data_IF_535286917253
#
_entry.id   IF_535286917253
#
_cell.length_a   1.000
_cell.length_b   1.000
_cell.length_c   1.000
_cell.angle_alpha   90.00
_cell.angle_beta   90.00
_cell.angle_gamma   90.00
#
_symmetry.space_group_name_H-M   'P 1'
#
loop_
_entity.id
_entity.type
_entity.pdbx_description
1 polymer ?
#
# COMPACT_ATOMS: atom_id res chain seq x y z
N UNK A 1 -10.78 2.29 -15.83
CA UNK A 1 -11.20 3.42 -15.37
C UNK A 1 -12.49 3.57 -15.27
N UNK A 2 -13.34 2.90 -15.07
CA UNK A 2 -14.88 2.59 -14.87
C UNK A 2 -15.66 1.99 -14.21
N UNK A 3 -14.38 0.91 -13.71
CA UNK A 3 -14.99 -0.34 -13.46
C UNK A 3 -16.05 -0.45 -12.26
N UNK A 4 -15.89 0.83 -11.60
CA UNK A 4 -16.18 1.21 -9.50
C UNK A 4 -17.00 2.04 -9.60
N UNK A 5 -16.46 3.22 -10.88
CA UNK A 5 -17.42 4.37 -10.92
C UNK A 5 -18.74 4.61 -11.70
N UNK A 6 -18.87 3.20 -12.60
CA UNK A 6 -20.11 3.38 -14.07
C UNK A 6 -20.10 2.11 -14.00
N UNK A 7 -20.37 1.14 -13.13
CA UNK A 7 -21.10 -0.12 -13.22
C UNK A 7 -22.07 -0.45 -14.38
N UNK A 8 -23.28 0.47 -14.80
CA UNK A 8 -23.60 0.36 -15.83
C UNK A 8 -23.08 0.39 -16.94
N UNK A 9 -21.93 1.02 -17.19
CA UNK A 9 -20.45 1.28 -18.44
C UNK A 9 -20.02 -0.14 -18.26
N UNK A 10 -19.27 -0.81 -17.24
CA UNK A 10 -18.91 -1.90 -17.27
C UNK A 10 -19.79 -3.05 -17.23
N UNK A 11 -21.12 -3.18 -17.46
CA UNK A 11 -22.12 -4.20 -17.97
C UNK A 11 -22.17 -3.89 -19.77
N UNK A 12 -22.36 -2.79 -19.75
CA UNK A 12 -22.63 -2.64 -21.13
C UNK A 12 -21.09 -2.80 -22.44
N UNK A 13 -19.89 -2.66 -21.25
CA UNK A 13 -18.53 -3.21 -22.08
C UNK A 13 -18.50 -4.79 -21.93
N UNK A 14 -18.58 -5.46 -20.89
CA UNK A 14 -18.78 -6.43 -20.77
C UNK A 14 -19.54 -7.01 -22.00
N UNK A 15 -20.85 -6.98 -22.51
CA UNK A 15 -21.95 -7.73 -23.27
C UNK A 15 -21.09 -7.08 -24.77
N UNK A 16 -20.93 -5.59 -25.29
CA UNK A 16 -19.87 -5.53 -26.40
C UNK A 16 -18.60 -6.22 -26.44
N UNK A 17 -17.82 -6.58 -25.82
CA UNK A 17 -16.26 -7.33 -25.68
C UNK A 17 -16.66 -9.22 -25.80
N UNK A 18 -17.48 -9.50 -24.84
CA UNK A 18 -18.09 -10.85 -24.98
C UNK A 18 -19.05 -10.98 -26.72
N UNK A 19 -19.31 -10.22 -27.27
CA UNK A 19 -20.31 -10.04 -28.29
C UNK A 19 -19.21 -10.29 -29.39
N UNK A 20 -17.71 -8.81 -29.40
CA UNK A 20 -16.69 -9.25 -30.04
C UNK A 20 -16.06 -10.28 -30.50
N UNK A 21 -15.53 -11.21 -28.71
CA UNK A 21 -14.97 -12.11 -29.31
C UNK A 21 -15.50 -13.58 -29.78
N UNK A 22 -16.99 -13.67 -29.65
CA UNK A 22 -18.10 -14.56 -29.88
C UNK A 22 -17.98 -14.24 -31.59
N UNK A 23 -18.12 -13.33 -32.22
CA UNK A 23 -18.53 -12.74 -33.94
C UNK A 23 -17.01 -13.41 -34.40
N UNK A 24 -15.69 -12.80 -33.48
CA UNK A 24 -14.68 -12.92 -34.31
C UNK A 24 -14.43 -14.68 -34.33
N UNK A 25 -14.45 -15.62 -33.34
CA UNK A 25 -14.30 -16.96 -33.01
C UNK A 25 -15.69 -17.64 -33.80
N UNK A 26 -16.46 -16.81 -34.29
CA UNK A 26 -17.53 -17.86 -35.63
C UNK A 26 -17.29 -17.34 -36.41
N UNK A 27 -16.80 -16.56 -37.01
CA UNK A 27 -15.87 -16.05 -38.43
C UNK A 27 -14.92 -16.60 -38.61
N UNK A 28 -14.33 -17.96 -37.91
CA UNK A 28 -13.46 -18.45 -37.67
C UNK A 28 -11.80 -17.53 -37.40
N UNK A 29 -11.56 -16.63 -36.93
CA UNK A 29 -10.99 -16.14 -36.38
C UNK A 29 -10.32 -17.00 -34.86
N UNK A 30 -8.65 -16.83 -34.73
CA UNK A 30 -8.62 -17.59 -33.71
C UNK A 30 -6.89 -16.80 -33.75
N UNK A 31 -6.73 -15.97 -32.09
CA UNK A 31 -5.39 -15.53 -32.18
C UNK A 31 -4.58 -15.97 -31.25
N UNK A 32 -3.31 -16.23 -31.32
CA UNK A 32 -2.33 -16.24 -30.36
C UNK A 32 -2.15 -15.48 -29.07
N UNK A 33 -2.14 -15.36 -28.21
CA UNK A 33 -1.55 -14.33 -27.06
C UNK A 33 -1.61 -14.99 -25.69
N UNK A 34 -0.70 -13.99 -24.84
CA UNK A 34 0.06 -14.45 -23.36
C UNK A 34 -1.24 -14.29 -22.45
N UNK A 35 -1.26 -12.93 -22.34
CA UNK A 35 -2.36 -12.52 -21.38
C UNK A 35 -2.97 -11.11 -21.74
N UNK A 36 -2.11 -10.23 -22.50
CA UNK A 36 -2.93 -9.06 -22.64
C UNK A 36 -4.11 -8.99 -23.84
N UNK A 37 -4.07 -9.74 -25.07
CA UNK A 37 -4.63 -9.26 -26.20
C UNK A 37 -4.64 -8.03 -26.24
N UNK A 38 -3.12 -7.59 -26.01
CA UNK A 38 -2.91 -5.84 -26.47
C UNK A 38 -2.27 -6.48 -28.25
N UNK A 39 -2.07 -4.49 -28.46
CA UNK A 39 -1.17 -4.61 -29.53
C UNK A 39 0.14 -5.30 -30.16
N UNK A 40 0.72 -5.45 -29.11
CA UNK A 40 2.06 -6.36 -28.86
C UNK A 40 1.93 -7.71 -29.03
N UNK A 41 0.74 -7.88 -28.79
CA UNK A 41 0.43 -9.67 -28.82
C UNK A 41 0.04 -9.52 -30.33
N UNK A 42 -1.17 -9.23 -30.67
CA UNK A 42 -1.13 -9.31 -31.93
C UNK A 42 0.10 -9.44 -33.17
N UNK A 43 1.02 -8.20 -32.82
CA UNK A 43 2.22 -8.00 -33.86
C UNK A 43 3.50 -9.76 -33.81
N UNK A 44 3.68 -9.85 -32.27
CA UNK A 44 4.15 -11.19 -32.03
C UNK A 44 3.80 -12.35 -32.06
N UNK A 45 2.50 -12.28 -32.18
CA UNK A 45 1.71 -13.51 -32.10
C UNK A 45 1.02 -13.98 -33.33
N UNK A 46 1.02 -12.43 -34.19
CA UNK A 46 -0.28 -12.82 -35.38
C UNK A 46 0.48 -14.10 -36.10
N UNK A 47 1.16 -15.04 -36.35
CA UNK A 47 1.36 -15.71 -37.14
C UNK A 47 0.82 -16.70 -36.78
N UNK A 48 0.76 -16.94 -35.35
CA UNK A 48 0.05 -18.07 -34.88
C UNK A 48 -1.15 -18.46 -35.11
N UNK A 49 -2.33 -17.23 -35.71
CA UNK A 49 -3.63 -17.09 -35.46
C UNK A 49 -4.28 -17.34 -36.70
N UNK A 50 -5.60 -17.73 -36.89
CA UNK A 50 -5.81 -18.10 -38.04
C UNK A 50 -6.99 -16.71 -38.62
N UNK A 51 -7.32 -16.40 -39.59
CA UNK A 51 -8.17 -14.89 -40.29
C UNK A 51 -7.93 -13.52 -39.00
N UNK A 52 -6.90 -13.91 -38.76
CA UNK A 52 -6.47 -12.79 -37.51
C UNK A 52 -6.49 -10.99 -38.48
N UNK A 53 -6.36 -11.04 -39.65
CA UNK A 53 -6.98 -9.96 -40.37
C UNK A 53 -8.12 -9.42 -40.09
N UNK A 54 -9.08 -10.53 -39.59
CA UNK A 54 -10.42 -9.86 -39.16
C UNK A 54 -10.59 -8.80 -38.02
N UNK A 55 -9.63 -8.80 -37.22
CA UNK A 55 -9.43 -7.89 -36.19
C UNK A 55 -8.94 -6.57 -36.88
N UNK A 56 -8.08 -6.27 -37.23
CA UNK A 56 -8.38 -4.76 -37.99
C UNK A 56 -9.27 -4.40 -39.09
N UNK A 57 -9.87 -5.19 -39.88
CA UNK A 57 -11.08 -4.88 -40.72
C UNK A 57 -12.28 -4.64 -39.75
N UNK A 58 -12.70 -5.68 -38.56
CA UNK A 58 -13.41 -4.88 -37.54
C UNK A 58 -13.77 -4.09 -36.64
N UNK A 59 -12.04 -3.78 -36.18
CA UNK A 59 -11.73 -2.68 -35.74
C UNK A 59 -12.86 -1.35 -35.81
N UNK A 60 -12.99 -0.56 -36.92
CA UNK A 60 -13.59 0.27 -37.48
C UNK A 60 -14.80 0.23 -36.23
N UNK A 61 -15.36 -0.62 -37.21
CA UNK A 61 -16.61 -1.06 -36.35
C UNK A 61 -17.04 -0.75 -34.84
N UNK A 62 -16.35 -1.72 -34.28
CA UNK A 62 -16.42 -1.53 -33.22
C UNK A 62 -15.51 -0.11 -32.34
N UNK A 63 -14.76 0.10 -32.97
CA UNK A 63 -14.09 1.62 -32.15
C UNK A 63 -15.50 2.48 -32.41
N UNK A 64 -16.50 2.71 -33.25
CA UNK A 64 -17.13 3.35 -33.56
C UNK A 64 -18.47 3.31 -32.57
N UNK A 65 -18.59 2.01 -32.14
CA UNK A 65 -20.01 1.11 -31.87
C UNK A 65 -19.62 1.87 -29.93
N UNK A 66 -18.25 1.52 -29.55
CA UNK A 66 -18.07 1.72 -28.00
C UNK A 66 -18.06 3.21 -28.11
N UNK A 67 -17.60 4.06 -28.84
CA UNK A 67 -17.21 5.66 -29.07
C UNK A 67 -19.04 6.22 -28.86
N UNK A 68 -19.59 5.62 -29.45
CA UNK A 68 -20.85 6.64 -29.70
C UNK A 68 -22.06 6.03 -28.53
N UNK A 69 -21.77 4.64 -28.25
CA UNK A 69 -22.78 3.72 -27.24
C UNK A 69 -22.22 4.96 -25.88
N UNK A 70 -20.54 4.74 -25.48
CA UNK A 70 -20.07 5.26 -24.36
C UNK A 70 -20.95 7.03 -23.82
N UNK A 71 -20.64 7.71 -25.32
CA UNK A 71 -20.66 8.74 -25.21
C UNK A 71 -22.09 9.11 -25.12
N UNK A 72 -22.98 8.71 -25.81
CA UNK A 72 -24.75 8.63 -25.41
C UNK A 72 -24.75 8.57 -23.77
N UNK A 73 -24.38 6.99 -23.42
CA UNK A 73 -24.66 6.47 -21.90
C UNK A 73 -24.32 7.69 -20.90
N UNK A 74 -22.99 8.41 -21.29
CA UNK A 74 -22.66 9.35 -20.43
C UNK A 74 -22.80 10.25 -20.25
N UNK A 75 -23.37 10.79 -21.37
CA UNK A 75 -24.40 12.58 -21.17
C UNK A 75 -26.05 11.73 -20.81
N UNK A 76 -26.18 10.85 -21.03
CA UNK A 76 -28.00 10.89 -21.19
C UNK A 76 -28.32 10.42 -20.00
N UNK A 77 -27.11 9.91 -19.08
CA UNK A 77 -27.01 8.99 -17.73
C UNK A 77 -26.77 9.64 -16.64
N UNK A 78 -25.75 10.64 -17.05
CA UNK A 78 -24.75 11.45 -16.70
C UNK A 78 -24.02 10.63 -15.95
N UNK A 79 -23.53 9.24 -16.31
CA UNK A 79 -22.46 8.87 -15.72
C UNK A 79 -21.30 9.08 -15.07
N UNK A 80 -20.72 9.18 -13.79
CA UNK A 80 -19.64 9.39 -13.41
C UNK A 80 -18.52 8.83 -14.30
N UNK A 81 -17.32 9.65 -15.14
CA UNK A 81 -16.53 8.78 -15.28
C UNK A 81 -15.27 9.58 -14.58
N UNK A 82 -13.91 8.96 -14.80
CA UNK A 82 -12.98 10.02 -14.83
C UNK A 82 -13.06 10.91 -14.89
N UNK A 83 -12.49 12.21 -14.71
CA UNK A 83 -12.57 13.44 -15.05
C UNK A 83 -14.36 14.49 -15.35
N UNK A 84 -15.22 13.45 -14.71
CA UNK A 84 -16.42 13.92 -15.19
C UNK A 84 -17.05 13.58 -13.52
N UNK A 85 -15.85 13.33 -12.37
CA UNK A 85 -16.83 14.00 -10.90
C UNK A 85 -17.46 15.02 -10.97
N UNK A 86 -17.95 15.46 -10.17
CA UNK A 86 -18.87 16.42 -9.40
C UNK A 86 -18.22 15.98 -8.13
N UNK A 87 -17.93 17.05 -7.41
CA UNK A 87 -17.10 17.24 -6.29
C UNK A 87 -18.31 16.21 -5.28
N UNK A 88 -18.03 14.72 -5.50
CA UNK A 88 -18.46 14.45 -4.50
C UNK A 88 -18.51 14.51 -3.25
N UNK A 89 -19.10 15.75 -2.10
CA UNK A 89 -18.95 16.09 -0.96
C UNK A 89 -18.96 14.51 -0.22
N UNK A 90 -17.76 14.45 0.57
CA UNK A 90 -17.76 13.24 1.71
C UNK A 90 -18.08 14.06 3.12
N UNK A 91 -19.12 13.60 3.18
CA UNK A 91 -19.85 13.39 4.92
C UNK A 91 -19.10 15.00 5.87
N UNK A 92 -20.25 16.06 6.12
CA UNK A 92 -19.88 17.21 6.20
C UNK A 92 -19.33 17.15 7.98
N UNK A 93 -18.35 16.85 8.14
CA UNK A 93 -17.40 16.96 9.28
C UNK A 93 -15.72 17.99 8.84
N UNK A 94 -16.13 18.05 8.10
CA UNK A 94 -14.48 18.86 7.85
C UNK A 94 -14.37 19.42 6.59
N UNK A 95 -15.95 20.20 5.84
CA UNK A 95 -16.42 20.72 5.07
C UNK A 95 -16.09 22.07 5.19
N UNK A 96 -14.59 22.91 5.98
CA UNK A 96 -14.77 24.13 5.63
C UNK A 96 -13.93 24.93 4.80
N UNK A 97 -13.34 24.30 3.87
CA UNK A 97 -12.74 24.40 2.76
C UNK A 97 -12.97 24.09 1.13
N UNK A 98 -14.11 24.34 0.83
CA UNK A 98 -14.24 24.92 -0.61
C UNK A 98 -13.76 24.03 -1.87
N UNK A 99 -14.14 23.33 -2.62
CA UNK A 99 -15.53 23.83 -3.52
C UNK A 99 -14.76 24.34 -4.90
N UNK A 100 -13.56 24.12 -5.21
CA UNK A 100 -13.10 24.28 -6.22
C UNK A 100 -11.60 23.17 -6.73
N UNK A 101 -11.37 22.58 -7.47
CA UNK A 101 -10.19 22.27 -7.71
C UNK A 101 -8.96 22.29 -7.63
N UNK A 102 -8.77 23.87 -8.18
CA UNK A 102 -7.94 24.82 -8.06
C UNK A 102 -7.64 24.96 -6.59
N UNK A 103 -8.29 25.31 -5.89
CA UNK A 103 -7.98 25.62 -4.23
C UNK A 103 -7.95 24.15 -3.85
N UNK A 104 -8.72 23.00 -4.51
CA UNK A 104 -7.94 21.69 -3.23
C UNK A 104 -6.74 21.36 -4.05
N UNK A 105 -6.22 21.76 -4.79
CA UNK A 105 -5.00 21.45 -5.76
C UNK A 105 -3.97 21.92 -5.07
N UNK A 106 -4.10 23.59 -4.85
CA UNK A 106 -3.22 24.51 -4.07
C UNK A 106 -3.84 24.03 -2.46
N UNK A 107 -4.19 23.50 -1.69
CA UNK A 107 -4.42 22.78 -0.30
C UNK A 107 -3.35 21.85 -0.25
N UNK A 108 -3.38 21.07 -1.34
CA UNK A 108 -2.77 19.96 -0.91
C UNK A 108 -1.06 20.46 -1.13
N UNK A 109 -0.47 21.35 -1.97
CA UNK A 109 0.24 21.61 -2.64
C UNK A 109 0.67 22.39 -1.36
N UNK A 110 0.41 23.55 -0.99
CA UNK A 110 0.99 23.56 0.65
C UNK A 110 0.72 22.51 2.03
N UNK A 111 -0.02 21.61 1.72
CA UNK A 111 0.20 20.36 2.37
C UNK A 111 1.15 19.37 2.37
N UNK A 112 1.93 19.49 1.15
CA UNK A 112 3.34 19.11 0.92
C UNK A 112 4.43 19.79 0.69
N UNK A 113 4.50 21.34 1.87
CA UNK A 113 5.28 22.06 2.16
C UNK A 113 5.44 23.15 0.72
N UNK A 114 4.93 23.01 0.02
CA UNK A 114 4.82 23.98 -1.14
C UNK A 114 5.41 23.27 -2.46
N UNK A 115 5.31 24.54 -3.46
CA UNK A 115 6.01 24.12 -4.85
C UNK A 115 7.53 23.97 -5.23
N UNK A 116 8.43 24.35 -3.93
CA UNK A 116 9.68 24.38 -3.93
C UNK A 116 10.26 22.94 -3.07
N UNK A 117 8.93 22.71 -2.47
CA UNK A 117 9.52 21.18 -2.14
C UNK A 117 8.79 19.84 -2.41
N UNK A 118 8.43 20.21 -3.74
CA UNK A 118 7.91 19.24 -4.95
C UNK A 118 8.81 18.86 -5.78
N UNK A 119 9.29 17.51 -5.88
CA UNK A 119 10.21 16.82 -7.06
C UNK A 119 9.28 16.35 -7.84
N UNK A 120 8.49 15.77 -7.25
CA UNK A 120 7.82 14.79 -8.27
C UNK A 120 6.20 14.22 -8.08
N UNK A 121 5.33 14.38 -8.92
CA UNK A 121 4.05 14.03 -8.73
C UNK A 121 3.89 11.93 -9.34
N UNK A 122 3.22 11.39 -8.67
CA UNK A 122 2.90 10.28 -9.09
C UNK A 122 1.28 10.02 -8.03
N UNK A 123 0.83 8.78 -8.58
CA UNK A 123 -0.23 8.42 -8.24
C UNK A 123 -0.86 7.07 -8.45
N UNK A 124 -0.93 6.16 -7.42
CA UNK A 124 -1.47 4.75 -8.31
C UNK A 124 -3.20 4.87 -8.04
N UNK A 125 -3.61 3.81 -8.05
CA UNK A 125 -5.35 3.79 -7.73
C UNK A 125 -5.50 4.45 -6.52
N UNK A 126 -4.81 4.35 -5.30
CA UNK A 126 -5.42 5.04 -4.17
C UNK A 126 -4.53 5.62 -3.07
N UNK A 127 -3.17 6.26 -3.87
CA UNK A 127 -1.97 6.58 -3.16
C UNK A 127 -2.25 7.37 -4.34
N UNK A 128 -1.29 8.87 -3.79
CA UNK A 128 -0.89 10.12 -4.30
C UNK A 128 0.50 10.25 -3.63
N UNK A 129 1.41 9.87 -4.41
CA UNK A 129 2.48 9.77 -4.10
C UNK A 129 3.72 11.13 -4.41
N UNK A 130 4.02 11.89 -3.73
CA UNK A 130 4.69 13.10 -3.92
C UNK A 130 6.18 12.56 -3.26
N UNK A 131 7.27 12.78 -4.08
CA UNK A 131 8.59 12.91 -3.65
C UNK A 131 8.84 14.56 -3.66
N UNK A 132 9.46 14.71 -2.17
CA UNK A 132 9.94 16.01 -1.97
C UNK A 132 10.88 16.50 -1.53
N UNK A 133 11.51 17.25 -1.58
CA UNK A 133 12.73 17.61 -0.99
C UNK A 133 13.15 17.51 0.71
N UNK A 134 12.22 17.74 1.35
CA UNK A 134 12.31 17.80 2.61
C UNK A 134 10.90 17.34 3.60
N UNK A 135 10.86 16.25 4.01
CA UNK A 135 10.02 15.49 5.09
C UNK A 135 9.23 16.14 5.95
N UNK A 136 10.24 17.12 7.00
CA UNK A 136 10.15 17.99 7.72
C UNK A 136 9.04 18.91 7.29
N UNK A 137 8.62 19.72 6.27
CA UNK A 137 7.52 20.41 5.61
C UNK A 137 6.56 19.95 5.53
N UNK A 138 5.94 18.50 5.15
CA UNK A 138 5.00 17.75 5.18
C UNK A 138 4.21 17.79 6.24
N UNK A 139 2.92 18.61 6.18
CA UNK A 139 1.64 19.06 7.02
C UNK A 139 0.88 17.38 6.84
N UNK A 140 1.42 16.28 7.47
CA UNK A 140 0.76 15.00 7.21
C UNK A 140 -0.75 15.74 8.18
N UNK A 141 -1.24 16.10 9.57
CA UNK A 141 -2.26 16.47 10.08
C UNK A 141 -3.28 17.24 8.89
N UNK A 142 -2.66 18.36 7.99
CA UNK A 142 -3.56 18.68 7.21
C UNK A 142 -3.88 17.97 5.80
N UNK A 143 -2.70 16.91 5.55
CA UNK A 143 -3.46 15.88 4.24
C UNK A 143 -4.43 15.13 5.10
N UNK A 144 -4.39 14.59 6.57
CA UNK A 144 -5.73 13.81 6.79
C UNK A 144 -7.54 15.04 6.63
N UNK A 145 -6.85 16.02 6.97
CA UNK A 145 -7.97 17.33 7.25
C UNK A 145 -8.71 17.56 5.75
N UNK A 146 -7.64 16.95 4.75
CA UNK A 146 -8.13 16.91 3.11
C UNK A 146 -9.03 15.52 2.64
N UNK A 147 -8.66 15.47 3.59
CA UNK A 147 -9.45 13.90 3.17
C UNK A 147 -8.69 12.97 2.94
N UNK A 148 -7.20 12.77 3.19
CA UNK A 148 -6.36 11.76 3.24
C UNK A 148 -6.90 10.67 4.28
N UNK A 149 -7.37 9.15 3.89
CA UNK A 149 -7.46 8.14 4.99
C UNK A 149 -6.06 7.55 5.52
N UNK A 150 -4.94 7.59 5.12
CA UNK A 150 -3.78 8.01 6.25
C UNK A 150 -2.59 8.31 5.18
N UNK A 151 -1.14 8.73 5.97
CA UNK A 151 -0.26 9.40 5.15
C UNK A 151 0.72 8.68 5.67
N UNK A 152 1.44 7.81 4.61
CA UNK A 152 2.81 7.19 5.06
C UNK A 152 4.03 7.62 4.27
N UNK A 153 5.33 7.40 4.85
CA UNK A 153 6.90 8.18 4.60
C UNK A 153 6.92 6.67 3.93
N UNK A 154 7.87 6.86 2.49
CA UNK A 154 8.90 5.80 2.18
C UNK A 154 9.86 6.55 1.86
N UNK A 155 11.17 6.55 2.83
CA UNK A 155 12.37 7.91 2.21
C UNK A 155 11.97 9.05 1.67
N UNK A 156 12.06 9.19 1.01
CA UNK A 156 11.33 11.05 0.41
C UNK A 156 10.69 11.15 -0.33
N UNK A 157 9.87 10.24 0.14
CA UNK A 157 8.53 9.95 -0.80
C UNK A 157 7.11 10.26 0.41
N UNK A 158 6.33 10.48 0.03
CA UNK A 158 4.90 11.25 1.07
C UNK A 158 4.07 10.16 1.09
N UNK A 159 3.58 9.24 0.86
CA UNK A 159 2.31 9.04 0.41
C UNK A 159 1.11 8.97 0.89
N UNK A 160 -0.38 9.89 0.38
CA UNK A 160 -1.46 10.21 0.81
C UNK A 160 -2.52 9.37 0.42
N UNK A 161 -3.15 8.91 0.76
CA UNK A 161 -4.47 8.05 0.50
C UNK A 161 -5.65 8.36 0.76
N UNK A 162 -5.86 8.66 -0.63
CA UNK A 162 -6.69 9.31 -1.19
C UNK A 162 -8.28 8.50 -1.91
N UNK A 163 -7.83 6.81 -2.42
CA UNK A 163 -8.30 6.09 -2.56
C UNK A 163 -8.75 6.57 -4.25
N UNK A 164 -9.82 6.15 -5.08
CA UNK A 164 -9.84 6.33 -6.28
C UNK A 164 -9.27 7.48 -7.07
N UNK A 165 -9.47 8.71 -6.36
CA UNK A 165 -9.08 9.83 -6.08
C UNK A 165 -7.41 10.70 -6.67
N UNK A 166 -6.91 9.41 -6.06
CA UNK A 166 -5.54 9.86 -6.32
C UNK A 166 -5.14 10.49 -7.51
N UNK A 167 -5.62 9.74 -8.85
CA UNK A 167 -4.65 9.56 -10.23
C UNK A 167 -5.04 11.54 -10.33
N UNK A 168 -6.91 11.68 -10.26
CA UNK A 168 -7.70 12.89 -10.52
C UNK A 168 -6.70 14.27 -9.57
N UNK A 169 -6.26 13.97 -8.49
CA UNK A 169 -5.34 15.03 -7.74
C UNK A 169 -4.19 15.22 -7.53
N UNK A 170 -3.38 14.07 -8.41
CA UNK A 170 -2.28 14.06 -9.34
C UNK A 170 -2.35 15.13 -10.47
N UNK A 171 -2.86 14.69 -11.26
CA UNK A 171 -3.61 15.50 -12.35
C UNK A 171 -4.01 17.25 -12.31
N UNK A 172 -4.94 17.59 -10.87
CA UNK A 172 -5.24 18.86 -10.66
C UNK A 172 -4.07 19.74 -10.20
N UNK A 173 -3.02 19.26 -9.56
CA UNK A 173 -2.10 19.36 -8.81
C UNK A 173 -1.06 20.05 -9.60
N UNK A 174 -0.80 19.09 -11.00
CA UNK A 174 0.00 19.32 -11.63
C UNK A 174 -0.07 20.58 -12.79
N UNK A 175 -1.63 20.69 -13.37
CA UNK A 175 -2.41 21.85 -13.60
C UNK A 175 -1.83 23.05 -12.87
N UNK A 176 -2.08 22.55 -11.53
CA UNK A 176 -2.24 23.80 -10.24
C UNK A 176 -0.31 24.57 -10.70
N UNK A 177 0.48 23.50 -10.63
CA UNK A 177 1.79 23.80 -10.16
C UNK A 177 2.26 24.67 -11.63
N UNK A 178 1.56 23.96 -12.74
CA UNK A 178 2.13 25.31 -14.46
C UNK A 178 1.29 26.33 -14.18
N UNK A 179 0.58 26.45 -13.08
CA UNK A 179 -0.12 27.77 -13.78
C UNK A 179 0.02 28.76 -12.28
N UNK A 180 0.50 28.66 -11.10
CA UNK A 180 0.09 29.16 -9.90
C UNK A 180 1.46 30.25 -10.05
N UNK A 181 0.99 31.46 -9.06
CA UNK A 181 1.84 32.49 -8.54
C UNK A 181 2.82 32.00 -7.63
N UNK A 182 3.06 33.16 -6.45
CA UNK A 182 4.19 33.09 -5.35
C UNK A 182 3.21 32.61 -4.62
N UNK A 183 2.00 32.48 -4.03
CA UNK A 183 1.31 31.53 -3.48
C UNK A 183 1.94 29.83 -3.49
N UNK A 184 1.80 29.41 -4.33
CA UNK A 184 2.16 27.72 -3.98
C UNK A 184 3.47 27.69 -3.36
N UNK A 185 4.52 28.34 -3.03
CA UNK A 185 5.52 28.51 -2.70
C UNK A 185 5.43 29.08 -0.99
N UNK A 186 4.23 29.35 -0.88
CA UNK A 186 4.48 29.64 1.06
C UNK A 186 4.12 28.05 1.66
N UNK A 187 5.37 28.26 2.26
CA UNK A 187 5.49 27.01 3.54
C UNK A 187 4.48 27.62 4.69
N UNK A 188 3.26 26.63 4.70
CA UNK A 188 2.75 26.58 6.04
C UNK A 188 4.03 25.97 7.31
N UNK A 189 4.16 26.57 8.54
CA UNK A 189 4.46 25.53 9.48
C UNK A 189 3.77 24.40 9.98
N UNK A 190 4.44 23.30 9.38
CA UNK A 190 3.83 22.51 9.78
C UNK A 190 3.45 22.26 11.34
N UNK A 191 2.43 22.03 11.49
CA UNK A 191 1.72 21.69 13.17
C UNK A 191 2.05 20.13 13.49
N UNK A 192 2.71 19.24 12.98
CA UNK A 192 3.34 17.87 12.97
C UNK A 192 4.03 17.29 11.84
N UNK A 193 5.25 16.70 11.83
CA UNK A 193 5.81 16.36 11.07
C UNK A 193 5.69 14.70 11.04
N UNK A 194 5.80 14.00 10.40
CA UNK A 194 5.57 12.83 10.14
C UNK A 194 6.29 11.88 11.77
N UNK A 195 5.16 11.67 12.37
CA UNK A 195 5.68 10.95 13.81
C UNK A 195 5.08 9.46 13.05
N UNK A 196 6.32 8.60 13.13
CA UNK A 196 6.15 7.44 12.78
C UNK A 196 4.92 6.22 13.44
N UNK A 197 3.48 6.93 12.81
CA UNK A 197 2.73 5.69 13.34
C UNK A 197 2.93 4.52 13.07
N UNK A 198 3.58 4.09 12.36
CA UNK A 198 4.02 2.62 11.90
C UNK A 198 5.04 2.02 12.52
N UNK A 199 6.18 2.41 13.51
CA UNK A 199 6.64 1.76 14.45
C UNK A 199 5.47 1.51 15.69
N UNK A 200 5.71 0.87 15.91
CA UNK A 200 4.76 0.28 17.62
C UNK A 200 5.57 1.49 18.76
N UNK A 201 5.19 2.92 19.25
CA UNK A 201 5.81 3.22 20.07
C UNK A 201 6.43 2.00 20.96
N UNK A 202 7.61 1.40 20.85
CA UNK A 202 7.97 0.92 22.38
C UNK A 202 7.91 1.67 23.46
N UNK A 203 8.15 3.08 23.51
CA UNK A 203 8.04 3.26 24.87
C UNK A 203 6.32 2.99 25.16
N UNK A 204 5.46 2.46 25.12
CA UNK A 204 4.16 2.42 25.23
C UNK A 204 3.61 0.81 25.05
N UNK A 205 4.55 0.12 25.21
CA UNK A 205 4.30 -1.71 25.33
C UNK A 205 4.45 -1.69 26.83
N UNK A 206 3.36 -1.83 26.97
CA UNK A 206 3.48 -2.46 28.45
C UNK A 206 4.18 -3.62 28.89
N UNK A 207 5.07 -3.50 29.87
CA UNK A 207 6.06 -4.75 30.50
C UNK A 207 4.63 -6.00 30.66
N UNK A 208 5.23 -6.97 30.63
CA UNK A 208 4.78 -8.62 31.21
C UNK A 208 4.79 -8.50 32.80
N UNK A 209 4.27 -8.39 33.33
CA UNK A 209 4.34 -8.32 34.80
C UNK A 209 4.68 -9.95 35.27
N UNK A 210 4.40 -11.17 34.23
CA UNK A 210 5.26 -12.47 34.53
C UNK A 210 6.30 -13.01 33.77
N UNK A 211 7.10 -11.57 32.96
CA UNK A 211 8.20 -11.73 32.19
C UNK A 211 9.34 -12.78 33.15
N UNK A 212 9.73 -12.59 34.14
CA UNK A 212 10.50 -13.30 34.91
C UNK A 212 10.39 -14.83 35.14
N UNK A 213 9.14 -15.00 35.59
CA UNK A 213 8.25 -16.60 35.49
C UNK A 213 8.64 -17.36 34.45
N UNK A 214 7.84 -16.49 33.03
CA UNK A 214 8.36 -16.99 31.76
C UNK A 214 9.27 -17.58 31.76
N UNK A 215 10.42 -16.63 31.56
CA UNK A 215 12.12 -16.45 31.00
C UNK A 215 12.41 -17.62 31.82
N UNK A 216 12.43 -17.79 33.29
CA UNK A 216 12.62 -18.86 33.86
C UNK A 216 12.64 -20.61 33.36
N UNK A 217 11.11 -20.28 33.02
CA UNK A 217 10.29 -21.52 32.28
C UNK A 217 10.81 -21.90 30.50
N UNK A 218 11.15 -20.75 29.92
CA UNK A 218 11.95 -20.81 28.55
C UNK A 218 13.47 -21.26 28.74
N UNK A 219 14.23 -20.82 30.02
CA UNK A 219 15.65 -21.21 30.02
C UNK A 219 15.48 -22.85 30.55
N UNK A 220 14.46 -22.92 31.33
CA UNK A 220 14.17 -24.98 31.36
C UNK A 220 14.23 -26.23 30.29
N UNK A 221 12.90 -24.85 29.36
CA UNK A 221 12.37 -25.63 28.27
C UNK A 221 14.09 -25.62 26.92
N UNK A 222 14.57 -24.27 26.86
CA UNK A 222 15.84 -24.35 25.95
C UNK A 222 17.38 -25.23 26.94
N UNK A 223 16.82 -26.61 27.39
CA UNK A 223 17.80 -27.70 28.30
C UNK A 223 18.28 -27.11 29.41
N UNK A 224 18.68 -25.74 29.69
CA UNK A 224 18.98 -25.10 30.87
C UNK A 224 20.13 -23.83 30.60
N UNK A 225 20.64 -23.22 31.44
CA UNK A 225 21.06 -22.44 30.87
C UNK A 225 22.61 -22.40 30.91
N UNK A 226 22.91 -23.73 30.40
CA UNK A 226 24.18 -24.19 30.32
C UNK A 226 24.65 -24.75 28.77
N UNK A 227 23.03 -25.11 28.27
CA UNK A 227 22.66 -25.14 27.07
C UNK A 227 22.89 -24.13 26.09
N UNK A 228 22.33 -22.76 26.80
CA UNK A 228 22.40 -21.54 26.04
C UNK A 228 23.30 -20.68 25.60
N UNK A 229 24.00 -20.61 24.56
CA UNK A 229 25.29 -19.43 24.33
C UNK A 229 25.19 -18.21 23.86
N UNK A 230 23.87 -17.71 23.31
CA UNK A 230 23.25 -16.17 23.27
C UNK A 230 21.65 -15.70 23.16
N UNK A 231 21.30 -15.02 23.17
CA UNK A 231 20.15 -15.15 23.40
C UNK A 231 19.49 -13.25 22.75
N UNK A 232 19.45 -13.10 21.63
CA UNK A 232 19.74 -11.24 21.16
C UNK A 232 18.05 -11.37 20.26
N UNK A 233 17.25 -9.88 21.52
CA UNK A 233 16.16 -9.79 20.08
C UNK A 233 16.32 -9.83 18.92
N UNK A 234 15.88 -10.46 17.95
CA UNK A 234 16.21 -9.63 16.59
C UNK A 234 15.23 -9.44 15.72
N UNK A 235 13.88 -9.10 16.50
CA UNK A 235 12.59 -8.09 15.99
C UNK A 235 11.53 -8.13 17.63
N UNK A 236 10.64 -6.98 17.22
CA UNK A 236 9.57 -6.82 18.46
C UNK A 236 9.15 -7.59 19.26
N UNK A 237 8.49 -8.90 18.24
CA UNK A 237 8.09 -10.15 19.00
C UNK A 237 9.07 -11.41 18.77
N UNK A 238 10.43 -11.19 18.24
CA UNK A 238 11.23 -12.84 18.06
C UNK A 238 12.73 -12.20 18.73
N UNK A 239 12.73 -13.57 19.79
CA UNK A 239 14.30 -14.07 20.13
C UNK A 239 15.03 -14.73 19.23
N UNK A 240 15.95 -14.68 19.20
CA UNK A 240 17.61 -15.45 18.15
C UNK A 240 18.07 -16.10 19.67
N UNK A 241 18.02 -17.66 19.44
CA UNK A 241 18.42 -18.05 20.92
C UNK A 241 19.48 -18.66 19.67
N UNK A 242 20.71 -19.03 20.44
CA UNK A 242 21.44 -19.90 19.67
C UNK A 242 21.75 -21.30 20.90
N UNK A 243 21.71 -22.36 20.81
CA UNK A 243 21.98 -23.65 22.08
C UNK A 243 22.91 -24.19 21.29
N UNK A 244 24.09 -25.07 22.43
CA UNK A 244 24.91 -26.13 21.85
C UNK A 244 24.27 -27.14 22.02
N UNK A 245 22.85 -27.43 22.11
CA UNK A 245 22.44 -29.18 21.99
C UNK A 245 21.07 -28.59 21.57
N UNK A 246 20.69 -29.00 20.42
CA UNK A 246 19.21 -28.64 19.99
C UNK A 246 18.78 -29.81 20.46
N UNK A 247 18.92 -30.82 21.00
CA UNK A 247 18.23 -32.45 21.54
C UNK A 247 17.26 -31.94 22.68
N UNK A 248 18.10 -31.20 23.26
CA UNK A 248 17.71 -30.61 24.64
C UNK A 248 16.46 -29.67 24.62
N UNK A 249 16.31 -29.23 23.82
CA UNK A 249 15.06 -28.00 23.72
C UNK A 249 13.68 -28.78 23.63
N UNK A 250 12.76 -28.20 24.28
CA UNK A 250 11.83 -28.73 24.41
C UNK A 250 10.68 -28.04 24.09
N UNK A 251 10.18 -28.29 22.54
CA UNK A 251 8.88 -27.50 22.25
C UNK A 251 7.84 -27.16 22.73
N UNK A 252 7.46 -28.36 23.43
CA UNK A 252 5.96 -28.14 23.85
C UNK A 252 6.26 -27.26 25.22
N UNK A 253 7.01 -27.72 25.85
CA UNK A 253 7.43 -26.54 27.15
C UNK A 253 7.83 -24.92 26.64
N UNK A 254 8.51 -24.40 25.91
CA UNK A 254 8.65 -23.71 25.40
C UNK A 254 7.05 -22.87 25.33
N UNK A 255 6.11 -23.66 24.13
CA UNK A 255 5.22 -23.61 24.00
C UNK A 255 4.27 -22.82 25.13
N UNK A 256 4.35 -23.45 26.53
CA UNK A 256 3.37 -23.21 27.46
C UNK A 256 4.67 -22.35 28.38
N UNK A 257 5.60 -22.14 28.56
CA UNK A 257 6.11 -20.69 28.66
C UNK A 257 5.56 -19.34 28.17
N UNK A 258 5.06 -19.42 27.21
CA UNK A 258 4.32 -18.47 26.35
C UNK A 258 4.89 -18.29 24.88
N UNK A 259 5.88 -19.11 24.60
CA UNK A 259 6.14 -18.93 22.96
C UNK A 259 5.26 -19.58 21.97
N UNK A 260 4.85 -18.32 20.97
CA UNK A 260 3.24 -18.57 20.13
C UNK A 260 3.86 -19.34 19.36
N UNK A 261 5.48 -19.46 18.73
CA UNK A 261 6.02 -20.04 17.39
C UNK A 261 7.66 -20.07 17.78
N UNK A 262 8.08 -21.46 16.98
CA UNK A 262 9.11 -21.84 17.54
C UNK A 262 9.78 -21.75 15.47
N UNK A 263 11.01 -21.44 14.89
CA UNK A 263 11.33 -21.90 14.22
C UNK A 263 13.14 -22.38 14.27
N UNK A 264 13.28 -23.88 14.06
CA UNK A 264 14.75 -24.02 14.16
C UNK A 264 15.05 -23.90 13.17
N UNK A 265 16.75 -23.17 13.23
CA UNK A 265 17.72 -22.75 11.55
C UNK A 265 18.63 -23.73 12.06
N UNK A 266 19.60 -23.76 10.81
CA UNK A 266 20.87 -24.66 10.68
C UNK A 266 22.04 -23.61 12.30
N UNK A 267 22.86 -24.75 12.58
CA UNK A 267 23.87 -25.01 13.59
C UNK A 267 23.12 -24.15 15.13
N UNK A 268 22.27 -25.11 15.49
CA UNK A 268 21.63 -24.93 16.40
C UNK A 268 20.82 -23.47 17.02
N UNK A 269 20.90 -22.48 15.93
CA UNK A 269 19.88 -21.36 16.33
C UNK A 269 18.84 -21.51 16.31
N UNK A 270 17.47 -21.20 17.16
CA UNK A 270 16.68 -21.12 17.35
C UNK A 270 15.93 -19.54 17.33
N UNK A 271 14.53 -19.37 16.41
CA UNK A 271 14.06 -18.32 16.15
C UNK A 271 12.69 -18.44 17.19
N UNK A 272 13.09 -17.71 18.55
CA UNK A 272 11.19 -17.95 19.12
C UNK A 272 10.59 -16.98 19.10
N UNK A 273 9.02 -16.58 18.88
CA UNK A 273 8.51 -15.63 19.16
C UNK A 273 7.61 -15.74 20.45
N UNK A 274 7.86 -14.44 20.80
CA UNK A 274 7.49 -14.47 22.39
C UNK A 274 6.21 -12.92 22.61
N UNK A 275 6.17 -12.30 21.48
CA UNK A 275 4.87 -11.42 21.30
C UNK A 275 5.89 -10.32 22.05
N UNK A 276 5.41 -9.41 21.97
CA UNK A 276 5.73 -7.32 22.25
C UNK A 276 6.80 -6.92 22.98
N UNK A 277 7.13 -8.36 23.62
CA UNK A 277 8.21 -8.11 24.62
C UNK A 277 9.64 -8.92 24.41
N UNK A 278 9.24 -8.95 23.56
CA UNK A 278 10.97 -9.82 23.27
C UNK A 278 12.38 -9.43 23.88
N UNK A 279 12.36 -7.73 23.80
CA UNK A 279 13.57 -7.30 24.59
C UNK A 279 13.66 -7.20 25.84
N UNK A 280 12.39 -7.43 26.81
CA UNK A 280 12.12 -7.68 28.31
C UNK A 280 12.50 -9.29 28.29
N UNK A 281 11.68 -10.17 27.99
CA UNK A 281 12.48 -11.68 28.24
C UNK A 281 14.09 -11.94 27.91
N UNK A 282 14.88 -11.20 26.53
CA UNK A 282 16.02 -11.52 26.40
C UNK A 282 16.81 -10.76 27.54
N UNK A 283 16.24 -10.03 27.92
CA UNK A 283 17.20 -8.89 29.58
C UNK A 283 16.75 -10.22 30.01
N UNK A 284 16.07 -10.91 30.50
CA UNK A 284 15.28 -11.53 31.86
C UNK A 284 16.08 -13.11 31.98
N UNK A 285 16.19 -13.44 30.70
CA UNK A 285 17.18 -14.84 30.33
C UNK A 285 18.32 -14.54 30.43
N UNK A 286 19.39 -13.47 29.75
CA UNK A 286 20.58 -13.06 29.62
C UNK A 286 21.04 -12.64 31.51
N UNK A 287 20.06 -12.46 32.17
CA UNK A 287 20.16 -12.03 33.57
C UNK A 287 20.33 -13.62 34.50
N UNK A 288 19.47 -14.60 34.17
CA UNK A 288 20.14 -15.97 34.53
C UNK A 288 20.52 -16.52 33.91
N UNK A 289 21.64 -16.55 32.71
CA UNK A 289 22.60 -17.16 32.00
C UNK A 289 23.61 -16.75 32.34
N UNK A 290 23.84 -15.43 32.78
CA UNK A 290 24.97 -14.69 32.82
C UNK A 290 25.13 -14.19 34.39
N UNK A 291 24.38 -14.84 35.44
CA UNK A 291 24.72 -15.15 36.81
C UNK A 291 25.78 -16.05 37.14
N UNK A 292 27.09 -15.90 36.92
CA UNK A 292 27.96 -17.10 37.24
C UNK A 292 28.40 -15.92 38.11
N UNK A 293 28.63 -16.17 40.15
CA UNK A 293 29.46 -16.10 40.40
C UNK A 293 30.73 -16.81 40.72
#
# INVERSE_FOLDING_TARGET
>A
SFLFVAPVLYFVHALIASFGNWLFVTLGGRMGFTFSQGFIDFLLFNSLGTKVWLIPALAPIFVAIYYFTFRILIHQLNLLTPGREEDIEVDEATAAITGDKAEMAKALVLAFGGRSNIKNLDACITRLRIEVEDMAKVNVPRLKALGASGVVQVGQNAQAIFGPRSDNLKTDMAEYLNTAGPEADVVEVPAGGFVDETAPDLAKIPPDPKAGEKAAAMVVALGGADNIRTVDPVALTRLRVEVTNASLVDDAALQQAGVQGLMRLQDNVLHLVTGLNAEQYAGEINRRVGTRV
#
